data_IF_461451129681
#
_entry.id   IF_461451129681
#
_cell.length_a   1.000
_cell.length_b   1.000
_cell.length_c   1.000
_cell.angle_alpha   90.00
_cell.angle_beta   90.00
_cell.angle_gamma   90.00
#
_symmetry.space_group_name_H-M   'P 1'
#
loop_
_entity.id
_entity.type
_entity.pdbx_description
1 polymer ?
#
# COMPACT_ATOMS: atom_id res chain seq x y z
N UNK A 1 -30.72 37.75 1.65
CA UNK A 1 -29.84 37.85 2.70
C UNK A 1 -29.77 36.85 3.90
N UNK A 2 -29.50 35.96 4.29
CA UNK A 2 -27.72 35.95 4.17
C UNK A 2 -27.17 34.52 3.63
N UNK A 3 -26.55 34.43 2.72
CA UNK A 3 -26.11 33.83 1.58
C UNK A 3 -24.81 33.13 2.54
N UNK A 4 -24.63 31.66 3.01
CA UNK A 4 -23.67 31.17 3.65
C UNK A 4 -23.02 30.29 2.74
N UNK A 5 -21.93 30.61 1.38
CA UNK A 5 -21.60 29.53 0.65
C UNK A 5 -20.24 29.40 1.50
N UNK A 6 -20.27 28.16 1.85
CA UNK A 6 -18.56 27.63 2.80
C UNK A 6 -18.21 27.29 1.21
N UNK A 7 -17.21 28.15 0.71
CA UNK A 7 -16.72 27.20 -0.73
C UNK A 7 -15.65 26.06 -0.52
N UNK A 8 -15.83 25.32 -0.96
CA UNK A 8 -15.36 23.74 -1.31
C UNK A 8 -14.12 23.91 -1.99
N UNK A 9 -14.00 25.30 -2.58
CA UNK A 9 -12.69 25.19 -3.57
C UNK A 9 -11.72 26.29 -3.55
N UNK A 10 -11.09 26.57 -2.24
CA UNK A 10 -10.21 27.63 -2.38
C UNK A 10 -8.94 26.63 -2.06
N UNK A 11 -8.79 25.91 -1.64
CA UNK A 11 -7.49 25.15 -1.48
C UNK A 11 -7.16 24.42 -3.12
N UNK A 12 -7.84 23.37 -3.76
CA UNK A 12 -7.92 23.20 -4.91
C UNK A 12 -7.45 24.50 -5.97
N UNK A 13 -8.09 25.54 -6.62
CA UNK A 13 -7.74 26.84 -7.02
C UNK A 13 -6.45 27.45 -6.53
N UNK A 14 -5.84 27.40 -5.55
CA UNK A 14 -4.94 28.04 -5.14
C UNK A 14 -3.42 27.01 -5.06
N UNK A 15 -4.03 25.99 -5.26
CA UNK A 15 -2.28 24.85 -6.05
C UNK A 15 -2.28 25.56 -7.15
N UNK A 16 -3.65 25.23 -7.72
CA UNK A 16 -3.35 25.11 -9.34
C UNK A 16 -3.11 26.66 -9.84
N UNK A 17 -3.14 27.81 -9.13
CA UNK A 17 -2.48 28.90 -9.23
C UNK A 17 -1.15 28.92 -9.01
N UNK A 18 -0.94 28.32 -8.30
CA UNK A 18 0.73 27.76 -7.79
C UNK A 18 1.01 27.17 -9.03
N UNK A 19 0.83 26.09 -9.33
CA UNK A 19 1.26 25.22 -10.24
C UNK A 19 1.38 25.83 -11.64
N UNK A 20 0.42 26.94 -12.39
CA UNK A 20 0.43 27.78 -12.72
C UNK A 20 1.65 29.09 -12.80
N UNK A 21 2.14 29.45 -12.23
CA UNK A 21 3.06 30.07 -11.73
C UNK A 21 2.53 31.31 -11.35
N UNK A 22 1.33 31.78 -10.44
CA UNK A 22 0.65 32.71 -10.65
C UNK A 22 1.26 33.07 -9.01
N UNK A 23 1.35 34.33 -8.63
CA UNK A 23 2.44 34.64 -7.23
C UNK A 23 1.38 34.75 -5.83
N UNK A 24 -0.43 34.46 -6.35
CA UNK A 24 -1.46 34.40 -5.37
C UNK A 24 -1.19 33.08 -4.29
N UNK A 25 -0.59 32.58 -4.16
CA UNK A 25 -0.74 31.02 -3.41
C UNK A 25 -0.56 31.71 -2.09
N UNK A 26 -1.53 32.32 -1.31
CA UNK A 26 -1.84 32.50 -0.03
C UNK A 26 -1.51 31.76 0.63
N UNK A 27 0.21 31.98 0.67
CA UNK A 27 1.07 31.07 1.76
C UNK A 27 0.74 30.93 3.59
N UNK A 28 -0.38 31.94 3.96
CA UNK A 28 -0.51 32.24 5.33
C UNK A 28 -1.27 31.34 5.33
N UNK A 29 -2.61 31.23 4.39
CA UNK A 29 -3.73 30.21 4.46
C UNK A 29 -3.06 28.77 4.45
N UNK A 30 -2.11 28.61 3.07
CA UNK A 30 -1.59 26.89 3.01
C UNK A 30 -0.59 26.73 4.19
N UNK A 31 -0.38 26.84 5.12
CA UNK A 31 0.57 27.06 6.29
C UNK A 31 -0.81 26.64 7.13
N UNK A 32 -1.42 27.52 7.17
CA UNK A 32 -2.95 27.21 8.33
C UNK A 32 -3.32 25.78 7.78
N UNK A 33 -3.63 25.55 6.48
CA UNK A 33 -4.41 24.39 6.21
C UNK A 33 -3.35 22.95 6.54
N UNK A 34 -2.28 22.94 6.54
CA UNK A 34 -1.32 22.03 6.74
C UNK A 34 -0.84 21.75 8.46
N UNK A 35 -1.63 23.00 9.23
CA UNK A 35 -1.60 22.10 10.77
C UNK A 35 -3.05 22.29 11.15
N UNK A 36 -3.96 22.47 10.34
CA UNK A 36 -5.26 22.39 10.67
C UNK A 36 -5.94 21.30 11.04
N UNK A 37 -5.23 20.28 10.45
CA UNK A 37 -5.30 18.38 10.69
C UNK A 37 -4.16 18.28 11.44
N UNK A 38 -4.76 18.44 13.05
CA UNK A 38 -3.58 17.79 13.83
C UNK A 38 -2.75 16.41 13.44
N UNK A 39 -3.69 15.20 13.61
CA UNK A 39 -3.11 14.46 13.34
C UNK A 39 -2.26 13.99 11.62
N UNK A 40 -3.03 14.54 10.74
CA UNK A 40 -2.22 14.49 9.62
C UNK A 40 -0.63 15.59 9.74
N UNK A 41 -0.63 16.36 10.66
CA UNK A 41 0.38 17.39 11.11
C UNK A 41 1.32 16.59 11.65
N UNK A 42 0.94 16.17 12.66
CA UNK A 42 1.94 15.20 13.82
C UNK A 42 2.26 13.98 13.32
N UNK A 43 1.82 13.03 12.03
CA UNK A 43 2.47 12.52 11.14
C UNK A 43 3.58 12.13 10.55
N UNK A 44 3.07 13.37 9.84
CA UNK A 44 4.65 14.36 9.11
C UNK A 44 5.25 15.29 9.57
N UNK A 45 5.19 15.56 10.83
CA UNK A 45 5.96 15.77 11.62
C UNK A 45 6.12 17.47 10.98
N UNK A 46 5.08 18.13 10.99
CA UNK A 46 4.77 19.65 10.62
C UNK A 46 3.72 20.28 11.76
N UNK A 47 4.84 21.22 12.54
CA UNK A 47 4.96 22.01 13.72
C UNK A 47 4.88 23.20 13.11
N UNK A 48 4.44 24.61 14.28
CA UNK A 48 4.73 25.94 13.72
C UNK A 48 6.09 26.35 13.88
N UNK A 49 6.62 25.51 14.67
CA UNK A 49 8.46 25.78 13.99
C UNK A 49 8.73 25.90 12.79
N UNK A 50 8.10 24.95 12.28
CA UNK A 50 8.77 24.08 10.79
C UNK A 50 7.64 23.88 9.80
N UNK A 51 6.70 25.13 9.89
CA UNK A 51 5.48 24.64 8.89
C UNK A 51 6.15 25.20 7.84
N UNK A 52 6.69 26.89 8.08
CA UNK A 52 6.77 27.50 6.56
C UNK A 52 7.56 27.02 5.76
N UNK A 53 8.75 26.31 6.39
CA UNK A 53 10.04 25.91 5.58
C UNK A 53 9.60 24.91 4.71
N UNK A 54 8.54 23.76 5.61
CA UNK A 54 7.86 22.41 5.08
C UNK A 54 7.06 22.89 3.84
N UNK A 55 6.07 23.86 4.19
CA UNK A 55 5.23 24.68 3.36
C UNK A 55 6.25 24.92 1.79
N UNK A 56 7.30 25.71 1.72
CA UNK A 56 8.02 25.87 0.77
C UNK A 56 8.29 24.55 -0.30
N UNK A 57 8.88 23.46 0.67
CA UNK A 57 9.15 22.45 0.45
C UNK A 57 8.35 21.15 -0.62
N UNK A 58 7.28 21.26 -0.12
CA UNK A 58 5.50 20.81 -0.76
C UNK A 58 5.48 21.60 -2.04
N UNK A 59 5.12 23.02 -1.95
CA UNK A 59 4.78 23.82 -3.06
C UNK A 59 6.17 23.46 -4.04
N UNK A 60 7.46 23.34 -4.28
CA UNK A 60 8.65 22.88 -4.69
C UNK A 60 8.19 22.19 -5.43
N UNK A 61 8.28 20.93 -4.90
CA UNK A 61 7.89 19.66 -5.10
C UNK A 61 6.54 19.02 -6.01
N UNK A 62 4.92 19.98 -5.29
CA UNK A 62 4.10 20.25 -6.18
C UNK A 62 4.31 20.88 -8.19
N UNK A 63 5.30 21.67 -7.81
CA UNK A 63 5.46 22.38 -9.01
C UNK A 63 6.10 21.39 -9.76
N UNK A 64 7.24 21.02 -9.25
CA UNK A 64 8.24 19.88 -9.85
C UNK A 64 7.40 18.73 -10.83
N UNK A 65 6.62 18.19 -10.16
CA UNK A 65 6.07 16.93 -10.06
C UNK A 65 4.65 16.83 -10.50
N UNK A 66 3.79 17.52 -10.78
CA UNK A 66 2.40 17.44 -10.99
C UNK A 66 2.19 17.35 -12.15
N UNK A 67 2.88 18.00 -13.45
CA UNK A 67 2.60 17.96 -14.57
C UNK A 67 3.06 16.20 -14.89
N UNK A 68 3.89 15.49 -14.71
CA UNK A 68 4.48 14.57 -14.78
C UNK A 68 3.35 13.35 -13.87
N UNK A 69 2.72 13.65 -12.96
CA UNK A 69 1.95 12.48 -12.26
C UNK A 69 0.64 12.57 -12.88
N UNK A 70 0.12 13.74 -13.19
CA UNK A 70 -1.12 13.95 -14.12
C UNK A 70 -1.37 13.36 -15.25
N UNK A 71 0.04 13.75 -16.09
CA UNK A 71 0.07 12.36 -17.53
C UNK A 71 0.19 11.29 -17.06
N UNK A 72 0.91 10.49 -16.22
CA UNK A 72 1.09 9.22 -15.35
C UNK A 72 -0.41 8.63 -15.47
N UNK A 73 -1.07 9.22 -14.50
CA UNK A 73 -2.43 9.08 -13.68
C UNK A 73 -3.54 9.05 -15.48
N UNK A 74 -3.23 10.21 -16.12
CA UNK A 74 -3.94 9.73 -17.38
C UNK A 74 -3.55 8.97 -18.32
N UNK A 75 -2.04 8.41 -18.43
CA UNK A 75 -2.26 7.58 -19.74
C UNK A 75 -1.70 6.57 -19.04
N UNK A 76 -1.91 6.18 -17.70
CA UNK A 76 -1.03 4.70 -17.12
C UNK A 76 -2.23 4.13 -16.28
N UNK A 77 -2.51 4.92 -15.24
CA UNK A 77 -4.02 4.65 -14.50
C UNK A 77 -5.37 5.11 -15.54
N UNK A 78 -5.64 5.75 -16.57
CA UNK A 78 -6.44 5.40 -17.55
C UNK A 78 -7.69 6.58 -16.53
N UNK A 79 -7.33 7.34 -15.62
CA UNK A 79 -7.84 8.39 -15.24
C UNK A 79 -7.98 9.69 -15.69
N UNK A 80 -9.13 10.55 -15.61
CA UNK A 80 -9.19 12.05 -16.29
C UNK A 80 -8.23 13.13 -15.77
N UNK A 81 -7.21 12.59 -14.80
CA UNK A 81 -6.24 13.36 -14.49
C UNK A 81 -5.79 12.92 -12.80
N UNK A 82 -4.65 13.79 -12.29
CA UNK A 82 -4.80 13.61 -11.30
C UNK A 82 -5.11 14.58 -9.60
N UNK A 83 -6.02 14.19 -8.95
CA UNK A 83 -5.75 15.03 -7.82
C UNK A 83 -4.80 15.67 -7.50
N UNK A 84 -5.22 17.30 -7.60
CA UNK A 84 -4.54 18.25 -7.07
C UNK A 84 -4.38 18.14 -5.57
N UNK A 85 -5.56 18.07 -5.08
CA UNK A 85 -5.45 17.88 -3.62
C UNK A 85 -5.18 16.79 -3.05
N UNK A 86 -5.30 15.34 -3.84
CA UNK A 86 -5.04 14.42 -2.78
C UNK A 86 -3.47 14.30 -2.95
N UNK A 87 -2.72 14.60 -3.94
CA UNK A 87 -1.16 14.75 -4.35
C UNK A 87 -0.69 15.63 -3.14
N UNK A 88 -1.77 17.01 -2.83
CA UNK A 88 -0.96 17.71 -1.86
C UNK A 88 -1.03 16.93 -0.24
N UNK A 89 -2.35 16.53 -0.06
CA UNK A 89 -2.86 16.10 1.18
C UNK A 89 -1.80 14.54 1.26
N UNK A 90 -1.40 14.04 0.39
CA UNK A 90 -1.89 12.35 1.00
C UNK A 90 0.00 12.37 0.11
N UNK A 91 0.30 12.43 -1.49
CA UNK A 91 0.78 11.82 -2.60
C UNK A 91 2.54 12.52 -1.62
N UNK A 92 2.60 13.80 -2.08
CA UNK A 92 3.63 14.53 -2.22
C UNK A 92 3.77 14.58 -0.20
N UNK A 93 3.16 14.44 0.59
CA UNK A 93 3.54 14.67 2.04
C UNK A 93 4.44 12.64 2.52
N UNK A 94 3.70 11.95 1.85
CA UNK A 94 4.26 10.67 1.93
C UNK A 94 5.66 10.37 1.04
N UNK A 95 5.93 10.68 -0.49
CA UNK A 95 6.99 10.99 -0.52
C UNK A 95 8.38 11.87 -0.19
N UNK A 96 7.70 12.98 0.47
CA UNK A 96 8.46 14.14 1.17
C UNK A 96 9.12 12.88 2.60
N UNK A 97 8.37 12.47 3.02
CA UNK A 97 8.89 11.64 4.03
C UNK A 97 9.86 10.43 3.75
N UNK A 98 9.89 9.66 2.91
CA UNK A 98 10.15 8.60 2.37
C UNK A 98 11.70 8.93 2.29
N UNK A 99 11.35 10.21 1.26
CA UNK A 99 13.11 10.49 0.82
C UNK A 99 13.87 11.26 2.23
N UNK A 100 13.03 11.69 3.02
CA UNK A 100 13.93 12.37 4.54
C UNK A 100 14.70 10.68 4.82
N UNK A 101 13.68 10.00 5.33
CA UNK A 101 14.56 8.79 5.41
C UNK A 101 15.09 7.71 4.99
N UNK A 102 15.03 8.21 3.71
CA UNK A 102 16.34 7.34 2.57
C UNK A 102 17.24 8.42 3.13
N UNK A 103 17.59 9.67 3.48
CA UNK A 103 18.49 10.64 3.56
C UNK A 103 19.15 9.73 4.67
N UNK A 104 18.62 9.42 6.07
CA UNK A 104 19.43 9.09 7.09
C UNK A 104 19.38 7.44 7.52
N UNK A 105 19.18 7.01 5.96
CA UNK A 105 19.09 5.67 6.23
C UNK A 105 20.64 4.95 4.80
N UNK A 106 21.56 4.08 5.28
CA UNK A 106 21.86 3.94 4.16
C UNK A 106 22.14 2.13 4.65
N UNK A 107 22.26 1.33 3.83
CA UNK A 107 22.07 1.69 2.20
C UNK A 107 21.21 1.65 1.38
N UNK A 108 19.79 0.89 1.70
CA UNK A 108 18.66 1.27 0.78
C UNK A 108 17.72 1.08 1.99
N UNK A 109 16.41 2.24 1.87
CA UNK A 109 15.25 2.25 2.54
C UNK A 109 14.07 0.93 1.77
N UNK A 110 13.48 0.27 2.72
CA UNK A 110 12.99 -0.92 2.35
C UNK A 110 11.47 -0.23 3.50
N UNK A 111 10.82 0.17 2.82
CA UNK A 111 9.13 0.44 3.21
C UNK A 111 7.96 -0.56 3.02
N UNK A 112 7.41 -1.34 4.13
CA UNK A 112 6.24 -1.96 3.96
C UNK A 112 5.27 -0.93 3.53
N UNK A 113 4.29 -1.44 2.27
CA UNK A 113 2.63 -0.94 2.12
C UNK A 113 1.65 -1.70 2.66
N UNK A 114 1.22 -2.41 3.64
CA UNK A 114 0.23 -2.93 3.74
C UNK A 114 -1.35 -2.50 3.14
N UNK A 115 -2.12 -2.81 2.48
CA UNK A 115 -3.69 -2.73 2.62
C UNK A 115 -4.28 -3.95 1.71
N UNK A 116 -5.48 -4.34 2.61
CA UNK A 116 -6.54 -4.92 2.21
C UNK A 116 -6.78 -4.68 0.31
N UNK A 117 -7.63 -6.35 0.16
CA UNK A 117 -7.76 -5.95 -1.47
C UNK A 117 -8.62 -4.66 -1.83
N UNK A 118 -8.82 -3.90 -2.77
CA UNK A 118 -9.13 -2.86 -3.53
C UNK A 118 -8.20 -1.59 -2.14
N UNK A 119 -8.13 -1.18 -1.42
CA UNK A 119 -7.34 -0.48 -0.51
C UNK A 119 -6.94 0.59 -1.78
N UNK A 120 -6.07 0.06 -2.82
CA UNK A 120 -5.13 0.98 -3.67
C UNK A 120 -3.70 0.99 -3.53
N UNK A 121 -3.27 -0.28 -2.47
CA UNK A 121 -1.63 -0.43 -2.46
C UNK A 121 -0.80 -0.26 -3.39
N UNK A 122 -1.12 -0.97 -4.74
CA UNK A 122 -0.47 -0.65 -6.10
C UNK A 122 -0.42 0.33 -6.69
N UNK A 123 -1.58 0.86 -6.25
CA UNK A 123 -1.62 2.32 -7.34
C UNK A 123 -0.79 3.33 -6.36
N UNK A 124 -1.22 3.37 -5.24
CA UNK A 124 -0.31 4.38 -4.15
C UNK A 124 1.29 4.03 -4.42
N UNK A 125 1.63 2.61 -4.38
CA UNK A 125 2.87 2.62 -4.72
C UNK A 125 3.55 3.14 -6.19
N UNK A 126 2.71 3.06 -7.32
CA UNK A 126 2.61 3.59 -8.65
C UNK A 126 2.90 4.81 -8.41
N UNK A 127 2.11 5.76 -7.73
CA UNK A 127 2.44 7.21 -7.74
C UNK A 127 3.08 7.47 -6.76
N UNK A 128 3.89 7.11 -6.11
CA UNK A 128 4.85 7.60 -5.23
C UNK A 128 6.61 6.87 -6.30
N UNK A 129 6.14 6.14 -6.72
CA UNK A 129 7.45 5.91 -7.70
C UNK A 129 7.57 6.77 -8.66
N UNK A 130 6.87 7.50 -9.33
CA UNK A 130 7.40 8.57 -10.29
C UNK A 130 7.16 10.47 -9.27
N UNK A 131 6.65 10.24 -7.98
CA UNK A 131 6.91 11.44 -7.73
C UNK A 131 8.18 11.23 -7.00
N UNK A 132 8.90 10.34 -6.19
CA UNK A 132 10.29 10.18 -6.02
C UNK A 132 11.26 9.87 -7.34
N UNK A 133 10.92 9.26 -8.42
CA UNK A 133 12.25 9.41 -9.42
C UNK A 133 11.64 11.03 -9.88
N UNK A 134 10.90 12.30 -9.60
CA UNK A 134 11.38 13.64 -10.02
C UNK A 134 12.33 14.34 -8.63
N UNK A 135 12.27 13.25 -7.43
CA UNK A 135 12.96 13.92 -6.37
C UNK A 135 14.20 13.18 -6.93
N UNK A 136 14.83 12.68 -7.85
CA UNK A 136 16.40 12.04 -8.07
C UNK A 136 16.53 10.71 -7.56
N UNK A 137 15.61 9.89 -6.75
CA UNK A 137 15.41 8.55 -6.30
C UNK A 137 14.90 7.53 -7.26
N UNK A 138 15.99 6.47 -7.20
CA UNK A 138 15.68 5.32 -8.09
C UNK A 138 14.58 4.04 -7.12
N UNK A 139 13.39 3.97 -7.49
CA UNK A 139 12.81 3.17 -6.66
C UNK A 139 12.32 1.78 -6.67
N UNK A 140 12.76 0.64 -6.36
CA UNK A 140 12.31 -0.72 -6.62
C UNK A 140 10.82 -0.70 -5.83
N UNK A 141 10.13 -1.70 -7.02
CA UNK A 141 8.78 -2.59 -6.42
C UNK A 141 8.80 -4.13 -6.33
N UNK A 142 8.71 -4.32 -4.97
CA UNK A 142 8.00 -5.23 -5.02
C UNK A 142 7.02 -5.85 -4.48
N UNK A 143 6.08 -6.82 -5.14
CA UNK A 143 4.47 -6.90 -4.64
C UNK A 143 4.82 -8.54 -3.73
N UNK A 144 4.08 -8.66 -2.54
CA UNK A 144 3.85 -10.17 -2.45
C UNK A 144 3.74 -11.50 -3.44
N UNK A 145 2.68 -10.60 -4.08
CA UNK A 145 2.02 -11.27 -4.79
C UNK A 145 3.37 -12.01 -6.01
N UNK A 146 4.15 -10.98 -6.24
CA UNK A 146 5.27 -11.49 -7.05
C UNK A 146 6.26 -12.82 -6.93
N UNK A 147 5.98 -12.72 -5.34
CA UNK A 147 6.89 -14.43 -4.66
C UNK A 147 5.58 -15.17 -4.10
N UNK A 148 4.75 -15.41 -5.17
CA UNK A 148 3.78 -16.41 -5.22
C UNK A 148 4.93 -17.49 -5.82
N UNK A 149 4.62 -18.78 -4.66
CA UNK A 149 4.99 -20.34 -5.62
C UNK A 149 4.99 -20.73 -6.63
N UNK A 150 5.79 -21.17 -7.59
CA UNK A 150 5.30 -21.31 -8.99
C UNK A 150 4.03 -22.17 -9.17
N UNK A 151 3.49 -22.64 -10.29
CA UNK A 151 2.17 -22.97 -10.71
C UNK A 151 2.47 -24.71 -10.28
N UNK A 152 3.94 -25.40 -10.38
CA UNK A 152 4.12 -26.55 -9.89
C UNK A 152 4.63 -26.79 -8.73
N UNK A 153 4.59 -26.04 -7.52
CA UNK A 153 5.00 -26.32 -6.33
C UNK A 153 3.79 -25.67 -5.47
N UNK A 154 2.87 -25.03 -6.13
CA UNK A 154 1.15 -24.70 -5.86
C UNK A 154 0.64 -26.44 -5.79
N UNK A 155 0.69 -27.00 -6.71
CA UNK A 155 0.22 -28.07 -7.39
C UNK A 155 0.30 -29.01 -6.21
N UNK A 156 1.53 -28.90 -5.84
CA UNK A 156 2.22 -30.06 -4.83
C UNK A 156 2.02 -29.09 -3.12
N UNK A 157 1.58 -28.21 -3.18
CA UNK A 157 1.17 -27.50 -2.30
C UNK A 157 -0.93 -27.64 -1.46
N UNK A 158 -0.94 -27.96 -2.90
CA UNK A 158 -2.82 -27.82 -2.93
C UNK A 158 -2.68 -29.96 -2.55
N UNK A 159 -2.36 -31.08 -3.03
CA UNK A 159 -2.23 -32.04 -2.34
C UNK A 159 -2.07 -32.32 -1.05
N UNK A 160 -0.59 -31.90 -0.27
CA UNK A 160 -0.57 -31.53 0.81
C UNK A 160 -1.41 -31.18 1.73
N UNK A 161 -2.16 -29.73 1.41
CA UNK A 161 -3.10 -29.23 1.81
C UNK A 161 -4.33 -28.96 0.90
N UNK A 162 -5.05 -29.30 1.34
CA UNK A 162 -6.02 -28.95 -0.49
C UNK A 162 -7.29 -28.07 0.33
N UNK A 163 -7.41 -26.97 1.57
CA UNK A 163 -7.70 -26.02 1.90
C UNK A 163 -6.81 -24.57 1.33
N UNK A 164 -5.74 -24.91 0.71
CA UNK A 164 -5.14 -23.98 0.24
C UNK A 164 -5.57 -24.01 -1.52
N UNK A 165 -6.40 -23.52 -1.82
CA UNK A 165 -7.30 -23.65 -2.97
C UNK A 165 -6.49 -22.51 -3.74
N UNK A 166 -6.18 -21.67 -3.68
CA UNK A 166 -5.86 -20.39 -4.05
C UNK A 166 -4.66 -19.51 -3.35
N UNK A 167 -3.93 -19.27 -4.26
CA UNK A 167 -2.66 -18.30 -3.70
C UNK A 167 -3.41 -16.71 -3.11
N UNK A 168 -2.52 -16.82 -2.10
CA UNK A 168 -2.73 -15.95 -1.13
C UNK A 168 -2.81 -15.70 -0.15
N UNK A 169 -3.08 -17.29 0.48
CA UNK A 169 -2.61 -16.58 2.26
C UNK A 169 -0.85 -16.99 2.29
N UNK A 170 -0.97 -17.22 3.72
CA UNK A 170 0.86 -17.71 4.30
C UNK A 170 0.91 -19.13 4.32
N UNK A 171 2.08 -18.97 3.50
CA UNK A 171 2.55 -20.79 2.82
C UNK A 171 2.44 -20.92 1.45
N UNK A 172 1.56 -19.78 0.45
CA UNK A 172 1.72 -19.83 -0.88
C UNK A 172 2.62 -19.21 -1.50
N UNK A 173 3.56 -18.42 -0.67
CA UNK A 173 4.78 -17.45 -1.23
C UNK A 173 5.99 -18.43 -1.13
N UNK A 174 7.21 -17.56 -2.02
CA UNK A 174 8.60 -18.62 -1.78
C UNK A 174 8.96 -16.71 -1.10
N UNK A 175 9.03 -17.54 0.38
CA UNK A 175 9.75 -16.22 1.69
C UNK A 175 11.52 -16.01 1.02
N UNK A 176 11.90 -17.27 1.07
CA UNK A 176 12.95 -17.46 0.89
C UNK A 176 13.69 -16.45 -0.25
N UNK A 177 13.18 -16.38 -1.89
CA UNK A 177 13.33 -15.41 -2.46
C UNK A 177 13.05 -13.67 -2.03
N UNK A 178 12.10 -14.05 -2.33
CA UNK A 178 11.96 -11.94 -0.86
C UNK A 178 12.55 -11.98 -0.29
N UNK A 179 13.37 -12.89 0.54
CA UNK A 179 14.38 -12.65 1.89
C UNK A 179 15.83 -12.14 0.76
N UNK A 180 15.94 -13.03 -0.23
CA UNK A 180 17.17 -12.88 -0.68
C UNK A 180 16.85 -12.00 -2.13
N UNK A 181 15.97 -11.39 -2.49
CA UNK A 181 15.82 -10.05 -3.33
C UNK A 181 16.24 -9.28 -2.47
N UNK A 182 15.39 -9.16 -1.31
CA UNK A 182 15.42 -7.62 0.03
C UNK A 182 17.25 -7.17 0.23
N UNK A 183 17.75 -8.31 0.74
CA UNK A 183 19.19 -8.60 1.21
C UNK A 183 19.84 -8.03 0.11
N UNK A 184 19.63 -8.46 -1.39
CA UNK A 184 20.21 -8.12 -2.74
C UNK A 184 20.20 -6.68 -2.66
N UNK A 185 19.01 -6.04 -2.13
CA UNK A 185 18.71 -4.43 -3.05
C UNK A 185 19.40 -3.82 -2.06
N UNK A 186 19.76 -4.37 -0.15
CA UNK A 186 20.23 -4.04 0.61
C UNK A 186 22.06 -3.64 0.48
N UNK A 187 22.61 -4.68 -0.60
CA UNK A 187 23.94 -5.21 -0.62
C UNK A 187 24.66 -3.95 -1.03
N UNK A 188 25.43 -3.33 -0.84
CA UNK A 188 26.13 -2.04 -1.56
C UNK A 188 27.12 -2.42 -1.94
N UNK A 189 27.11 -3.16 -2.74
CA UNK A 189 27.87 -3.52 -4.34
C UNK A 189 27.25 -2.62 -5.00
N UNK A 190 27.74 -1.43 -5.59
CA UNK A 190 27.51 -0.76 -7.32
C UNK A 190 27.46 -1.71 -8.36
N UNK A 191 26.20 -2.23 -8.84
CA UNK A 191 25.74 -2.73 -10.07
C UNK A 191 25.66 -3.66 -9.88
N UNK A 192 25.65 -4.26 -8.58
CA UNK A 192 25.37 -6.17 -9.16
C UNK A 192 23.54 -6.23 -9.42
N UNK A 193 23.09 -6.40 -10.76
CA UNK A 193 22.11 -6.55 -11.21
C UNK A 193 21.19 -7.51 -10.24
N UNK A 194 20.03 -7.12 -9.78
CA UNK A 194 19.25 -7.79 -8.94
C UNK A 194 17.88 -8.22 -10.10
N UNK A 195 17.46 -9.60 -9.88
CA UNK A 195 16.47 -9.91 -10.42
C UNK A 195 15.29 -9.41 -8.89
N UNK A 196 14.14 -8.98 -9.61
CA UNK A 196 13.18 -9.01 -9.09
C UNK A 196 11.96 -9.66 -9.85
N UNK A 197 11.71 -10.53 -8.54
CA UNK A 197 10.46 -11.85 -9.27
C UNK A 197 9.14 -10.79 -9.43
N UNK A 198 8.37 -11.28 -10.88
CA UNK A 198 7.15 -11.14 -11.39
C UNK A 198 5.96 -12.37 -11.76
N UNK A 199 4.80 -11.93 -11.28
CA UNK A 199 4.05 -12.93 -11.56
C UNK A 199 2.45 -12.87 -12.27
N UNK A 200 1.98 -13.18 -13.31
CA UNK A 200 1.56 -13.45 -14.43
C UNK A 200 0.47 -14.72 -13.23
N UNK A 201 -1.05 -13.73 -13.15
CA UNK A 201 -1.90 -14.62 -12.80
C UNK A 201 -2.79 -15.24 -14.13
N UNK A 202 -2.51 -14.61 -15.12
CA UNK A 202 -3.26 -15.01 -16.35
C UNK A 202 -3.02 -16.46 -16.63
N UNK A 203 -1.70 -17.07 -16.53
CA UNK A 203 -1.12 -18.02 -16.95
C UNK A 203 -2.01 -19.07 -16.38
N UNK A 204 -1.77 -20.14 -16.79
CA UNK A 204 -2.59 -21.57 -16.85
C UNK A 204 -4.22 -21.56 -16.15
N UNK A 205 -4.53 -20.79 -17.07
CA UNK A 205 -5.99 -20.51 -17.24
C UNK A 205 -6.45 -19.58 -15.66
N UNK A 206 -5.97 -19.12 -15.30
CA UNK A 206 -5.84 -17.71 -14.30
C UNK A 206 -5.37 -18.77 -12.85
N UNK A 207 -4.62 -19.89 -12.98
CA UNK A 207 -4.31 -20.19 -11.41
C UNK A 207 -2.88 -19.23 -11.16
N UNK A 208 -2.41 -18.86 -12.66
CA UNK A 208 -0.87 -18.17 -12.77
C UNK A 208 0.40 -18.46 -12.45
N UNK A 209 1.69 -18.15 -12.64
CA UNK A 209 2.84 -18.60 -12.64
C UNK A 209 3.69 -17.48 -12.80
N UNK A 210 5.17 -17.07 -12.39
CA UNK A 210 6.65 -16.74 -12.65
C UNK A 210 6.59 -16.35 -14.15
N UNK A 211 7.42 -14.98 -14.25
CA UNK A 211 7.10 -14.58 -15.23
C UNK A 211 9.26 -14.40 -15.30
N UNK A 212 9.02 -14.04 -16.93
CA UNK A 212 10.87 -13.06 -16.42
C UNK A 212 11.28 -12.22 -14.97
N UNK A 213 11.89 -11.88 -14.68
CA UNK A 213 11.73 -10.91 -13.11
C UNK A 213 12.53 -9.53 -14.02
N UNK A 214 12.44 -8.51 -13.39
CA UNK A 214 12.75 -7.36 -13.43
C UNK A 214 13.90 -6.94 -13.16
N UNK A 215 14.82 -6.34 -13.97
CA UNK A 215 16.27 -6.41 -13.39
C UNK A 215 16.64 -4.88 -12.62
N UNK A 216 17.05 -4.91 -12.12
CA UNK A 216 17.11 -3.62 -11.31
C UNK A 216 18.25 -3.50 -11.02
N UNK A 217 18.87 -2.42 -11.07
CA UNK A 217 20.43 -2.06 -10.82
C UNK A 217 20.88 -0.93 -9.82
N UNK A 218 20.20 -0.31 -9.17
CA UNK A 218 20.02 0.72 -8.18
C UNK A 218 18.70 0.74 -7.76
N UNK A 219 18.16 0.54 -6.55
CA UNK A 219 17.16 1.13 -6.01
C UNK A 219 17.51 1.87 -4.37
N UNK A 220 17.48 3.53 -4.48
CA UNK A 220 17.67 3.76 -2.88
C UNK A 220 16.33 3.85 -2.16
N UNK A 221 15.37 3.28 -2.73
CA UNK A 221 13.75 3.12 -2.02
C UNK A 221 13.37 1.77 -2.50
N UNK A 222 12.67 0.84 -1.76
CA UNK A 222 11.90 -0.19 -1.83
C UNK A 222 10.77 -0.51 -1.10
N UNK A 223 9.37 -0.19 -2.45
CA UNK A 223 8.10 -0.34 -1.97
C UNK A 223 7.75 -1.83 -1.68
N UNK A 224 7.32 -2.39 -1.07
CA UNK A 224 7.49 -3.55 -0.45
C UNK A 224 5.75 -3.51 -0.24
N UNK A 225 5.11 -3.65 -1.00
CA UNK A 225 3.66 -3.73 -0.95
C UNK A 225 2.86 -5.67 -1.34
N UNK A 226 1.43 -5.61 0.17
CA UNK A 226 0.77 -6.24 -0.33
C UNK A 226 -0.30 -6.42 1.09
N UNK A 227 -1.72 -7.62 0.73
CA UNK A 227 -2.37 -7.78 1.48
C UNK A 227 -2.22 -8.16 3.09
N UNK A 228 -0.94 -8.77 3.50
CA UNK A 228 -0.72 -9.03 4.79
C UNK A 228 0.85 -8.32 5.57
N UNK A 229 1.39 -8.04 4.62
CA UNK A 229 2.85 -7.07 4.48
C UNK A 229 3.03 -6.42 5.80
N UNK A 230 3.88 -7.07 6.93
CA UNK A 230 4.28 -6.69 8.52
C UNK A 230 3.34 -7.21 9.12
N UNK A 231 2.29 -8.25 8.63
CA UNK A 231 1.61 -9.08 9.87
C UNK A 231 2.29 -10.33 10.41
N UNK A 232 2.31 -9.99 11.80
CA UNK A 232 2.80 -11.31 12.55
C UNK A 232 1.84 -12.45 12.98
N UNK A 233 1.80 -13.51 13.44
CA UNK A 233 1.02 -14.75 14.13
C UNK A 233 0.74 -13.63 15.49
N UNK A 234 -0.93 -13.93 15.61
CA UNK A 234 -1.01 -13.30 16.93
C UNK A 234 -1.43 -14.86 17.95
N UNK A 235 -1.85 -14.87 19.53
CA UNK A 235 -2.31 -15.64 20.23
C UNK A 235 -2.95 -16.57 19.45
N UNK A 236 -3.09 -17.86 19.42
CA UNK A 236 -4.19 -19.02 18.56
C UNK A 236 -5.60 -18.65 19.30
N UNK A 237 -5.61 -18.89 20.67
CA UNK A 237 -6.69 -18.29 22.14
C UNK A 237 -7.70 -17.19 20.95
N UNK A 238 -7.14 -16.05 20.02
CA UNK A 238 -7.78 -15.08 19.52
C UNK A 238 -9.11 -15.68 18.50
N UNK A 239 -8.44 -16.99 18.12
CA UNK A 239 -9.55 -17.79 17.30
C UNK A 239 -10.81 -18.04 18.29
N UNK A 240 -10.68 -18.25 19.23
CA UNK A 240 -11.96 -18.59 20.13
C UNK A 240 -13.11 -17.99 20.40
N UNK A 241 -12.96 -16.79 20.12
CA UNK A 241 -14.32 -15.75 19.86
C UNK A 241 -13.85 -14.74 18.36
N UNK A 242 -13.31 -15.35 17.19
CA UNK A 242 -13.01 -14.81 16.09
C UNK A 242 -14.70 -14.24 15.79
N UNK A 243 -14.31 -13.33 14.67
CA UNK A 243 -15.35 -12.78 14.26
C UNK A 243 -15.81 -13.96 12.85
N UNK A 244 -16.85 -13.51 11.77
CA UNK A 244 -17.25 -14.54 10.84
C UNK A 244 -16.63 -13.64 10.03
N UNK A 245 -15.80 -14.57 8.82
CA UNK A 245 -16.17 -15.81 8.07
C UNK A 245 -15.86 -16.91 9.22
N UNK A 246 -14.84 -17.23 10.21
CA UNK A 246 -13.98 -17.52 11.40
C UNK A 246 -15.27 -18.45 12.00
N UNK A 247 -16.10 -19.04 12.13
CA UNK A 247 -17.25 -19.69 12.57
C UNK A 247 -17.43 -21.23 13.08
N UNK A 248 -17.06 -21.89 11.93
CA UNK A 248 -16.53 -23.48 12.28
C UNK A 248 -15.59 -23.57 12.89
N UNK A 249 -15.33 -24.98 13.61
CA UNK A 249 -13.95 -25.30 14.34
C UNK A 249 -13.17 -25.34 12.88
N UNK A 250 -13.71 -26.25 11.90
CA UNK A 250 -13.05 -26.10 10.48
C UNK A 250 -12.24 -24.99 10.38
N UNK A 251 -13.32 -23.76 10.27
CA UNK A 251 -11.97 -22.36 9.87
C UNK A 251 -11.70 -22.25 10.96
N UNK A 252 -11.83 -22.37 11.95
CA UNK A 252 -10.63 -21.70 13.11
C UNK A 252 -9.66 -22.38 13.28
N UNK A 253 -9.55 -24.04 13.02
CA UNK A 253 -8.55 -24.93 12.95
C UNK A 253 -7.67 -24.29 11.72
N UNK A 254 -8.09 -24.09 10.18
CA UNK A 254 -7.83 -23.07 9.43
C UNK A 254 -6.91 -21.95 9.70
N UNK A 255 -7.96 -21.54 10.49
CA UNK A 255 -7.03 -20.04 10.59
C UNK A 255 -6.25 -19.68 11.73
N UNK A 256 -6.18 -20.67 12.35
CA UNK A 256 -4.85 -21.39 13.06
C UNK A 256 -3.60 -21.89 12.75
N UNK A 257 -3.99 -22.59 11.50
CA UNK A 257 -3.08 -22.90 10.69
C UNK A 257 -1.96 -22.32 9.98
N UNK A 258 -2.74 -21.25 9.23
CA UNK A 258 -2.80 -19.71 8.83
C UNK A 258 -1.62 -18.78 9.48
N UNK A 259 -2.04 -18.70 10.64
CA UNK A 259 -1.30 -18.06 12.08
C UNK A 259 0.13 -18.67 12.02
N UNK A 260 -0.03 -19.90 12.03
CA UNK A 260 1.47 -20.52 12.46
C UNK A 260 2.43 -20.12 11.21
N UNK A 261 1.59 -20.45 10.00
CA UNK A 261 2.85 -20.23 8.78
C UNK A 261 3.06 -18.86 8.62
N UNK A 262 2.41 -17.68 9.35
CA UNK A 262 3.13 -16.60 9.46
C UNK A 262 4.30 -16.64 10.05
N UNK A 263 4.91 -17.36 10.98
CA UNK A 263 6.12 -17.36 11.16
C UNK A 263 7.26 -17.20 10.39
N UNK A 264 6.59 -18.29 9.05
CA UNK A 264 7.56 -18.12 8.01
C UNK A 264 8.47 -16.77 7.45
N UNK A 265 7.62 -15.98 7.25
CA UNK A 265 7.21 -14.61 6.88
C UNK A 265 8.02 -13.34 8.13
N UNK A 266 8.24 -13.91 8.98
CA UNK A 266 9.13 -13.06 10.17
C UNK A 266 10.40 -12.41 9.72
N UNK A 267 11.43 -13.43 9.05
CA UNK A 267 12.49 -12.66 8.53
C UNK A 267 12.25 -12.27 7.43
N UNK A 268 11.56 -11.86 6.73
CA UNK A 268 10.83 -11.01 5.43
C UNK A 268 10.81 -9.95 5.90
N UNK A 269 9.55 -9.55 6.95
CA UNK A 269 9.33 -8.64 7.71
C UNK A 269 10.34 -7.70 8.58
N UNK A 270 11.56 -9.18 8.62
CA UNK A 270 12.62 -7.63 9.43
C UNK A 270 12.99 -7.21 8.43
N UNK A 271 13.11 -7.18 7.41
CA UNK A 271 13.61 -6.39 6.44
C UNK A 271 12.79 -4.92 6.12
N UNK A 272 11.99 -4.63 6.54
CA UNK A 272 11.16 -3.45 6.42
C UNK A 272 11.83 -2.63 7.80
N UNK A 273 12.09 -1.21 7.10
CA UNK A 273 13.02 -0.29 8.13
C UNK A 273 11.37 0.50 8.68
N UNK A 274 10.51 0.76 7.48
CA UNK A 274 8.82 1.12 7.99
C UNK A 274 7.98 0.75 6.99
N UNK A 275 6.58 0.78 7.41
CA UNK A 275 5.46 0.32 7.39
C UNK A 275 4.26 1.33 7.27
N UNK A 276 3.96 1.57 6.00
CA UNK A 276 2.90 2.20 5.72
C UNK A 276 1.60 1.42 5.33
N UNK A 277 0.06 1.58 6.72
CA UNK A 277 -1.08 1.25 6.81
C UNK A 277 -2.20 1.68 6.00
N UNK A 278 -2.34 1.10 5.23
CA UNK A 278 -4.04 1.14 4.39
C UNK A 278 -5.07 0.82 4.90
N UNK A 279 -5.53 1.62 5.82
CA UNK A 279 -7.22 0.57 6.73
C UNK A 279 -8.09 1.64 6.32
N UNK A 280 -8.83 0.44 5.39
CA UNK A 280 -10.63 1.09 5.13
C UNK A 280 -10.98 1.17 6.72
N UNK A 281 -11.81 2.35 7.07
CA UNK A 281 -12.84 2.27 8.01
C UNK A 281 -13.89 0.63 8.26
N UNK A 282 -14.08 0.27 7.48
CA UNK A 282 -14.46 -1.07 7.67
C UNK A 282 -13.87 -2.16 6.69
N UNK A 283 -13.83 -3.04 6.91
CA UNK A 283 -12.80 -3.99 6.09
C UNK A 283 -13.79 -4.59 4.87
N UNK A 284 -14.85 -4.56 5.40
CA UNK A 284 -15.71 -5.01 4.15
C UNK A 284 -16.19 -4.34 2.89
N UNK A 285 -15.68 -2.98 2.54
CA UNK A 285 -15.45 -2.37 1.69
C UNK A 285 -14.49 -3.28 0.62
N UNK A 286 -13.58 -4.33 0.85
CA UNK A 286 -12.89 -4.48 0.16
C UNK A 286 -13.97 -6.05 -0.95
N UNK A 287 -15.15 -6.32 -0.31
CA UNK A 287 -15.63 -6.98 -0.99
C UNK A 287 -16.59 -6.08 -2.04
N UNK A 288 -16.86 -4.87 -1.42
CA UNK A 288 -17.67 -3.80 -2.55
C UNK A 288 -16.55 -3.81 -3.85
N UNK A 289 -14.85 -3.31 -3.30
CA UNK A 289 -14.06 -2.53 -4.49
C UNK A 289 -13.96 -3.88 -5.21
N UNK A 290 -13.76 -5.24 -4.94
CA UNK A 290 -13.30 -6.51 -5.63
C UNK A 290 -14.58 -6.27 -6.32
N UNK A 291 -15.83 -5.98 -6.22
CA UNK A 291 -16.88 -6.35 -7.16
C UNK A 291 -16.72 -5.38 -8.27
N UNK A 292 -16.55 -4.47 -7.82
CA UNK A 292 -16.41 -3.06 -8.93
C UNK A 292 -15.26 -3.08 -9.44
N UNK A 293 -13.98 -3.32 -8.88
CA UNK A 293 -13.02 -4.24 -9.77
C UNK A 293 -13.52 -5.65 -11.19
N UNK A 294 -13.95 -6.62 -10.87
CA UNK A 294 -14.16 -7.38 -11.44
C UNK A 294 -15.42 -7.20 -12.11
N UNK A 295 -16.60 -6.20 -12.29
CA UNK A 295 -17.81 -5.84 -12.89
C UNK A 295 -16.66 -5.15 -14.28
N UNK A 296 -15.52 -3.84 -13.91
CA UNK A 296 -14.96 -3.52 -14.64
C UNK A 296 -14.08 -4.50 -15.99
N UNK A 297 -13.55 -5.44 -15.32
CA UNK A 297 -12.97 -6.46 -16.15
C UNK A 297 -13.77 -6.84 -16.96
N UNK A 298 -15.04 -7.42 -16.31
CA UNK A 298 -15.73 -7.82 -17.24
C UNK A 298 -16.48 -7.08 -18.69
N UNK A 299 -17.15 -6.10 -18.08
CA UNK A 299 -17.09 -4.83 -19.14
C UNK A 299 -15.96 -4.33 -20.02
N UNK A 300 -14.98 -4.85 -19.96
CA UNK A 300 -13.91 -4.35 -20.69
C UNK A 300 -13.54 -6.22 -21.85
N UNK A 301 -14.27 -6.87 -21.47
CA UNK A 301 -14.22 -8.11 -22.39
C UNK A 301 -13.44 -9.62 -22.08
N UNK A 302 -13.20 -9.00 -20.83
CA UNK A 302 -12.31 -10.22 -19.82
C UNK A 302 -13.81 -11.17 -19.15
N UNK A 303 -12.84 -12.31 -19.21
CA UNK A 303 -14.36 -13.60 -18.00
C UNK A 303 -13.66 -13.22 -17.15
N UNK A 304 -15.05 -13.21 -15.58
CA UNK A 304 -14.43 -12.93 -14.26
C UNK A 304 -15.44 -13.50 -13.63
N UNK A 305 -15.45 -13.56 -12.04
CA UNK A 305 -16.11 -14.33 -11.68
C UNK A 305 -17.63 -13.23 -11.04
N UNK A 306 -18.79 -14.02 -10.82
CA UNK A 306 -19.90 -13.98 -10.54
C UNK A 306 -19.54 -13.09 -8.75
N UNK A 307 -20.70 -12.05 -8.08
CA UNK A 307 -20.74 -11.62 -7.15
C UNK A 307 -20.62 -12.42 -5.74
N UNK A 308 -21.45 -13.87 -6.04
CA UNK A 308 -21.08 -14.79 -5.10
C UNK A 308 -20.03 -15.16 -4.99
N UNK A 309 -19.03 -15.91 -6.21
CA UNK A 309 -17.66 -16.15 -6.26
C UNK A 309 -16.53 -15.18 -5.61
N UNK A 310 -17.29 -13.71 -5.88
CA UNK A 310 -16.08 -12.93 -5.51
C UNK A 310 -16.15 -12.83 -3.71
N UNK A 311 -18.21 -12.94 -3.17
CA UNK A 311 -17.76 -13.04 -1.62
C UNK A 311 -16.76 -14.20 -1.52
N UNK A 312 -17.10 -15.67 -1.86
CA UNK A 312 -16.84 -16.40 -0.99
C UNK A 312 -15.15 -16.44 -1.59
N UNK A 313 -14.69 -15.90 -2.49
CA UNK A 313 -12.85 -15.28 -2.73
C UNK A 313 -12.92 -14.46 -1.58
N UNK A 314 -13.25 -13.16 -1.30
CA UNK A 314 -12.71 -12.09 -0.55
C UNK A 314 -13.04 -12.73 1.24
N UNK A 315 -13.98 -13.52 1.50
CA UNK A 315 -14.17 -14.41 2.11
C UNK A 315 -13.43 -15.15 2.97
N UNK A 316 -12.72 -16.45 2.14
CA UNK A 316 -11.49 -17.27 1.93
C UNK A 316 -10.54 -16.39 2.69
N UNK A 317 -9.88 -15.06 2.01
CA UNK A 317 -9.07 -14.42 2.76
C UNK A 317 -9.24 -14.02 3.97
N UNK A 318 -10.51 -13.50 4.44
CA UNK A 318 -10.57 -13.13 6.00
C UNK A 318 -10.55 -14.34 6.79
N UNK A 319 -11.24 -15.55 6.52
CA UNK A 319 -11.00 -16.26 7.38
C UNK A 319 -9.70 -17.10 7.59
N UNK A 320 -8.80 -17.02 6.28
CA UNK A 320 -7.04 -16.83 6.59
C UNK A 320 -6.17 -16.11 7.48
N UNK A 321 -6.54 -14.50 7.53
CA UNK A 321 -6.26 -13.68 7.98
C UNK A 321 -7.11 -12.29 8.22
N UNK A 322 -8.03 -12.82 9.47
CA UNK A 322 -8.97 -11.62 9.93
C UNK A 322 -8.58 -10.40 9.90
N UNK A 323 -9.25 -9.12 8.77
CA UNK A 323 -8.67 -7.59 9.42
C UNK A 323 -9.02 -7.48 10.75
N UNK A 324 -10.11 -7.75 11.70
CA UNK A 324 -9.95 -7.39 12.75
C UNK A 324 -8.89 -7.83 13.93
N UNK A 325 -8.74 -8.58 13.74
CA UNK A 325 -7.88 -9.83 14.79
C UNK A 325 -6.35 -9.47 14.27
N UNK A 326 -5.93 -8.89 13.29
CA UNK A 326 -4.70 -8.85 12.70
C UNK A 326 -4.43 -7.26 12.39
N UNK A 327 -4.94 -6.38 11.94
CA UNK A 327 -4.39 -5.32 11.85
C UNK A 327 -4.43 -4.37 13.58
N UNK A 328 -5.07 -4.39 14.08
CA UNK A 328 -5.39 -3.88 15.50
C UNK A 328 -3.83 -4.00 16.40
N UNK A 329 -3.42 -5.23 16.14
CA UNK A 329 -1.54 -4.99 17.11
C UNK A 329 -0.76 -4.98 15.79
N UNK A 330 -0.96 -5.13 14.52
CA UNK A 330 -0.10 -4.39 14.05
C UNK A 330 0.41 -2.45 13.60
N UNK A 331 -0.83 -2.09 14.52
CA UNK A 331 -1.17 -0.65 14.34
C UNK A 331 -0.01 -0.36 15.70
N UNK A 332 0.54 -1.45 16.68
CA UNK A 332 1.12 -0.99 17.53
C UNK A 332 2.67 -1.61 17.52
N UNK A 333 2.97 -2.02 15.98
CA UNK A 333 4.16 -2.34 15.66
C UNK A 333 5.11 -0.78 15.77
N UNK A 334 6.00 -0.60 16.51
CA UNK A 334 6.94 0.44 16.09
C UNK A 334 8.02 0.27 15.19
N UNK A 335 7.61 -0.35 14.06
CA UNK A 335 8.09 0.04 12.65
C UNK A 335 6.54 0.44 11.65
N UNK A 336 5.22 0.47 12.20
CA UNK A 336 3.66 1.27 11.86
C UNK A 336 4.04 2.90 12.09
N UNK A 337 4.84 3.06 10.55
CA UNK A 337 4.89 4.85 10.74
C UNK A 337 3.71 5.64 10.39
N UNK A 338 3.19 5.60 9.57
CA UNK A 338 2.20 5.98 9.18
C UNK A 338 1.09 4.96 8.98
N UNK A 339 -0.19 5.50 9.26
CA UNK A 339 -1.62 4.64 9.24
C UNK A 339 -2.72 5.79 8.16
N UNK A 340 -3.18 5.13 7.07
CA UNK A 340 -4.69 5.94 6.26
C UNK A 340 -5.85 5.27 6.18
N UNK A 341 -6.67 6.18 6.80
CA UNK A 341 -8.00 5.26 7.42
C UNK A 341 -8.43 6.17 6.09
N UNK A 342 -9.37 5.30 5.56
CA UNK A 342 -9.84 5.17 3.73
C UNK A 342 -11.68 4.78 4.20
N UNK A 343 -12.11 6.00 3.33
CA UNK A 343 -13.94 5.90 3.24
C UNK A 343 -13.87 4.85 2.01
N UNK A 344 -15.49 4.05 1.85
CA UNK A 344 -15.70 3.70 0.83
C UNK A 344 -15.45 4.14 -0.45
N UNK A 345 -14.90 5.60 -0.59
CA UNK A 345 -14.75 6.20 -2.25
C UNK A 345 -13.23 6.22 -1.93
N UNK A 346 -12.72 5.39 -1.41
CA UNK A 346 -10.70 5.79 -1.35
C UNK A 346 -10.22 7.01 -1.14
N UNK A 347 -11.19 7.70 0.01
CA UNK A 347 -10.81 9.18 0.29
C UNK A 347 -10.35 8.91 1.63
N UNK A 348 -9.16 9.31 1.74
CA UNK A 348 -8.23 9.65 3.12
C UNK A 348 -9.29 10.72 4.03
N UNK A 349 -9.81 9.48 5.30
CA UNK A 349 -10.33 10.26 6.39
C UNK A 349 -9.51 11.01 7.46
N UNK A 350 -8.79 10.16 7.75
CA UNK A 350 -7.64 10.32 9.00
C UNK A 350 -6.23 9.96 8.65
N UNK A 351 -4.84 10.63 8.43
CA UNK A 351 -3.55 9.65 8.41
C UNK A 351 -2.82 10.59 9.99
N UNK A 352 -2.70 9.40 10.07
CA UNK A 352 -1.84 9.90 11.78
C UNK A 352 -0.52 8.47 11.98
N UNK A 353 0.31 9.14 12.66
CA UNK A 353 1.13 8.34 13.61
C UNK A 353 0.63 7.32 14.41
N UNK A 354 0.67 6.04 14.15
CA UNK A 354 0.32 5.49 15.41
C UNK A 354 0.82 5.71 16.75
N UNK A 355 0.02 5.58 18.07
CA UNK A 355 1.49 5.46 19.32
C UNK A 355 1.68 4.84 19.66
N UNK A 356 3.08 3.93 19.61
CA UNK A 356 3.78 2.77 20.43
C UNK A 356 3.05 3.22 22.08
N UNK A 357 2.28 2.28 22.31
CA UNK A 357 2.27 1.97 23.97
C UNK A 357 2.85 1.51 24.56
#
# INVERSE_FOLDING_TARGET
MVSGSSSQFPLHQVLLDWIAGQSIADRAFLAAQLLHDADRAAAFGITSANVVSHLEQQLHWLRSSYAAIDRFCRTTLGWTGCSIEWLWNVGLPIAMRLSHWRQLQEPCLIVGILGGQGTGKTTLSRILTEILAVMGLCVGRLSIDDLYKTYAERQQLQQADPRLRWRGPPGTHDVELGLSVLQQLRSVSPHQPVAIPRFDKSLWSGAGDRTDPEIVTKADIVLFEGWFVGVRPIDPAAFDSAPPPIVTETDRAFARDINDRLRDYLPLWQQLDRLVVLCPTDYRFSQQWRRQAEHQMIAAGRTGMTDAEIDEFVEYFWRSLHPELFIPPLLRDPRTDLVIELSIDHQPLRIYHPISH
#
